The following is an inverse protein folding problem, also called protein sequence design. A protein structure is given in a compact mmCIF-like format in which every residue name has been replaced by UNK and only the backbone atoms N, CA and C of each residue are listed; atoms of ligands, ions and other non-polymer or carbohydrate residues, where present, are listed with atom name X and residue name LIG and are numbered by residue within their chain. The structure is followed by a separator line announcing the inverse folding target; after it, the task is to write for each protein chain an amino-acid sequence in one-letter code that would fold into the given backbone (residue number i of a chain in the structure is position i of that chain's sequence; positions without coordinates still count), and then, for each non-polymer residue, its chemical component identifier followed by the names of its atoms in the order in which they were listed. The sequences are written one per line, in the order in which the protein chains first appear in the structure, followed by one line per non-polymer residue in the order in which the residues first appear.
data_IF_282675809526
#
_entry.id   IF_282675809526
#
_cell.length_a   1.000
_cell.length_b   1.000
_cell.length_c   1.000
_cell.angle_alpha   90.00
_cell.angle_beta   90.00
_cell.angle_gamma   90.00
#
_symmetry.space_group_name_H-M   'P 1'
#
loop_
_entity.id
_entity.type
_entity.pdbx_description
1 polymer ?
#
# COMPACT_ATOMS: atom_id res chain seq x y z
N UNK A 1 8.75 1.00 3.06
CA UNK A 1 8.58 2.47 2.73
C UNK A 1 9.68 2.66 1.89
N UNK A 2 9.70 2.71 0.67
CA UNK A 2 10.58 3.00 -0.23
C UNK A 2 10.14 5.26 -0.48
N UNK A 3 11.57 5.82 -0.52
CA UNK A 3 10.95 6.77 -1.01
C UNK A 3 11.27 7.02 -2.36
N UNK A 4 10.47 7.28 -3.23
CA UNK A 4 10.60 7.81 -4.59
C UNK A 4 11.34 8.85 -4.91
N UNK A 5 11.20 9.67 -4.51
CA UNK A 5 12.05 11.08 -4.92
C UNK A 5 12.12 12.72 -3.70
N UNK A 6 12.70 13.43 -3.61
CA UNK A 6 12.61 14.96 -3.52
C UNK A 6 13.33 15.42 -4.57
N UNK A 7 12.44 17.09 -4.19
CA UNK A 7 12.73 18.14 -5.73
C UNK A 7 12.58 19.29 -4.28
N UNK A 8 13.55 20.13 -4.12
CA UNK A 8 13.29 21.49 -3.26
C UNK A 8 13.40 22.88 -4.70
N UNK A 9 12.68 23.55 -4.77
CA UNK A 9 12.91 24.81 -5.64
C UNK A 9 12.37 24.67 -7.33
N UNK A 10 10.76 24.07 -7.04
CA UNK A 10 10.11 23.80 -8.34
C UNK A 10 9.37 25.54 -8.27
N UNK A 11 9.80 26.30 -9.87
CA UNK A 11 8.98 27.31 -10.40
C UNK A 11 7.82 26.59 -10.90
N UNK A 12 6.50 27.16 -10.91
CA UNK A 12 5.12 26.89 -11.54
C UNK A 12 4.89 25.38 -11.67
N UNK A 13 5.42 24.79 -10.57
CA UNK A 13 5.24 23.74 -10.98
C UNK A 13 5.99 22.73 -12.25
N UNK A 14 7.23 23.74 -12.84
CA UNK A 14 7.92 23.07 -13.90
C UNK A 14 8.85 22.57 -12.95
N UNK A 15 9.33 21.21 -13.31
CA UNK A 15 10.27 20.75 -12.90
C UNK A 15 11.69 20.70 -13.76
N UNK A 16 12.19 22.05 -12.70
CA UNK A 16 13.81 22.19 -13.24
C UNK A 16 14.56 20.76 -12.79
N UNK A 17 15.00 20.35 -14.38
CA UNK A 17 16.29 18.96 -14.26
C UNK A 17 17.34 19.53 -14.65
N UNK A 18 17.70 18.99 -13.25
CA UNK A 18 19.64 19.57 -13.36
C UNK A 18 20.32 17.28 -13.27
N UNK A 19 19.53 16.80 -13.74
CA UNK A 19 20.85 15.39 -13.96
C UNK A 19 19.69 14.13 -14.26
N UNK A 20 20.48 13.38 -14.79
CA UNK A 20 19.50 12.39 -16.08
C UNK A 20 20.18 10.84 -15.17
N UNK A 21 19.05 10.09 -15.20
CA UNK A 21 17.87 9.01 -15.39
C UNK A 21 17.95 8.17 -13.96
N UNK A 22 17.93 8.27 -12.81
CA UNK A 22 16.79 7.86 -12.20
C UNK A 22 15.16 8.61 -11.61
N UNK A 23 15.86 9.90 -12.64
CA UNK A 23 14.81 10.92 -12.15
C UNK A 23 13.64 10.72 -13.48
N UNK A 24 14.00 10.09 -14.28
CA UNK A 24 13.02 9.81 -15.59
C UNK A 24 12.02 9.17 -15.23
N UNK A 25 11.91 8.19 -14.59
CA UNK A 25 10.46 7.18 -13.98
C UNK A 25 9.53 8.50 -12.73
N UNK A 26 10.42 9.04 -11.88
CA UNK A 26 10.38 9.70 -11.15
C UNK A 26 9.22 10.83 -12.11
N UNK A 27 10.04 11.35 -12.35
CA UNK A 27 9.21 12.67 -13.43
C UNK A 27 7.91 12.26 -14.74
N UNK A 28 7.52 11.29 -14.94
CA UNK A 28 6.62 10.96 -15.40
C UNK A 28 5.41 10.62 -14.43
N UNK A 29 5.67 9.58 -14.03
CA UNK A 29 4.69 9.61 -12.71
C UNK A 29 4.07 10.95 -11.76
N UNK A 30 5.51 12.00 -11.66
CA UNK A 30 4.76 13.28 -11.19
C UNK A 30 4.64 14.52 -12.25
N UNK A 31 5.18 14.10 -13.27
CA UNK A 31 4.22 15.41 -14.04
C UNK A 31 2.83 14.57 -14.70
N UNK A 32 2.69 13.60 -14.95
CA UNK A 32 1.33 12.95 -14.98
C UNK A 32 0.42 13.33 -13.44
N UNK A 33 1.21 13.35 -12.16
CA UNK A 33 0.36 13.45 -11.03
C UNK A 33 0.11 15.35 -10.89
N UNK A 34 1.14 15.87 -11.35
CA UNK A 34 1.02 17.35 -11.46
C UNK A 34 0.14 17.84 -12.66
N UNK A 35 -0.31 17.34 -13.59
CA UNK A 35 -0.94 17.34 -14.73
C UNK A 35 -2.33 16.90 -14.42
N UNK A 36 -2.76 16.28 -13.36
CA UNK A 36 -3.71 15.40 -13.23
C UNK A 36 -4.82 16.48 -11.70
N UNK A 37 -3.83 16.70 -11.31
CA UNK A 37 -4.22 17.61 -9.91
C UNK A 37 -3.74 19.21 -9.77
N UNK A 38 -3.31 19.57 -10.95
CA UNK A 38 -3.41 21.06 -11.57
C UNK A 38 -4.58 21.76 -11.04
N UNK A 39 -5.12 22.27 -9.89
CA UNK A 39 -6.59 22.80 -9.85
C UNK A 39 -6.68 23.22 -8.67
N UNK A 40 -7.61 24.45 -8.73
CA UNK A 40 -7.88 25.42 -7.54
C UNK A 40 -8.85 24.01 -6.37
N UNK A 41 -8.59 24.62 -5.30
CA UNK A 41 -9.19 23.67 -4.13
C UNK A 41 -9.58 24.99 -3.61
N UNK A 42 -11.20 25.11 -2.96
CA UNK A 42 -11.56 26.08 -1.68
C UNK A 42 -11.90 24.87 -0.41
N UNK A 43 -11.28 25.24 0.62
CA UNK A 43 -11.64 24.71 1.81
C UNK A 43 -12.44 25.34 2.73
N UNK A 44 -13.23 25.56 3.26
CA UNK A 44 -13.95 26.32 4.19
C UNK A 44 -14.21 25.30 5.33
N UNK A 45 -13.67 26.48 6.73
CA UNK A 45 -14.10 25.72 8.14
C UNK A 45 -15.03 27.47 8.28
N UNK A 46 -15.66 26.93 9.85
CA UNK A 46 -16.71 27.98 10.68
C UNK A 46 -16.58 29.58 10.31
N UNK A 47 -15.08 29.70 10.42
CA UNK A 47 -14.67 31.25 10.51
C UNK A 47 -13.94 31.35 9.41
N UNK A 48 -13.40 30.33 8.53
CA UNK A 48 -12.22 30.77 7.71
C UNK A 48 -12.32 29.72 6.22
N UNK A 49 -11.82 30.79 5.51
CA UNK A 49 -11.89 29.67 3.80
C UNK A 49 -10.32 29.75 2.97
N UNK A 50 -10.04 28.60 3.34
CA UNK A 50 -8.65 28.85 2.50
C UNK A 50 -9.07 28.26 0.93
N UNK A 51 -8.44 29.64 0.27
CA UNK A 51 -8.29 28.91 -1.49
C UNK A 51 -7.03 28.76 -1.79
N UNK A 52 -6.87 27.42 -1.93
CA UNK A 52 -5.78 26.51 -1.97
C UNK A 52 -5.43 26.04 -4.10
N UNK A 53 -4.36 27.12 -4.44
CA UNK A 53 -3.95 26.99 -5.66
C UNK A 53 -2.71 25.90 -6.13
N UNK A 54 -3.22 24.12 -6.19
CA UNK A 54 -2.35 23.19 -6.44
C UNK A 54 -1.85 23.58 -7.99
N UNK A 55 -0.41 23.95 -8.02
CA UNK A 55 0.64 24.66 -9.00
C UNK A 55 -0.46 25.69 -10.28
N UNK A 56 -1.35 25.67 -9.59
CA UNK A 56 -2.30 26.98 -10.24
C UNK A 56 -2.27 27.76 -8.98
N UNK A 57 -2.87 29.56 -9.89
CA UNK A 57 -2.98 30.44 -9.26
C UNK A 57 -4.40 30.27 -8.76
N UNK A 58 -5.06 30.81 -7.36
CA UNK A 58 -6.45 30.45 -6.54
C UNK A 58 -6.88 31.56 -7.30
N UNK A 59 -8.55 31.63 -7.65
CA UNK A 59 -9.04 32.39 -8.48
C UNK A 59 -9.34 33.57 -7.92
N UNK A 60 -9.05 33.76 -6.63
CA UNK A 60 -9.46 34.65 -5.62
C UNK A 60 -8.01 35.55 -5.19
N UNK A 61 -7.34 36.22 -5.75
CA UNK A 61 -5.92 36.33 -5.47
C UNK A 61 -5.77 37.92 -6.27
N UNK A 62 -5.65 39.11 -5.21
CA UNK A 62 -4.88 40.34 -6.09
C UNK A 62 -3.18 40.06 -6.01
N UNK A 63 -2.82 38.80 -5.55
CA UNK A 63 -1.21 38.95 -5.26
C UNK A 63 -0.88 37.56 -6.58
N UNK A 64 0.10 38.14 -7.11
CA UNK A 64 0.17 37.23 -8.60
C UNK A 64 0.85 35.87 -8.18
N UNK A 65 1.35 35.72 -6.80
CA UNK A 65 2.74 34.80 -6.88
C UNK A 65 1.94 33.74 -5.50
N UNK A 66 1.01 33.79 -5.60
CA UNK A 66 0.40 33.55 -3.83
C UNK A 66 -0.43 31.95 -4.30
N UNK A 67 -0.22 30.80 -3.95
CA UNK A 67 -0.26 29.61 -4.26
C UNK A 67 -1.07 29.20 -3.01
N UNK A 68 -1.42 30.10 -1.87
CA UNK A 68 -2.26 29.35 -0.82
C UNK A 68 -2.90 30.91 0.10
N UNK A 69 -3.88 30.90 -0.10
CA UNK A 69 -4.67 32.56 0.48
C UNK A 69 -5.72 32.02 1.80
N UNK A 70 -5.70 32.47 2.83
CA UNK A 70 -6.59 32.37 4.08
C UNK A 70 -7.92 33.73 3.71
N UNK A 71 -8.60 33.07 3.71
CA UNK A 71 -9.84 34.43 4.22
C UNK A 71 -10.72 34.48 4.91
N UNK A 72 -11.16 35.43 5.92
CA UNK A 72 -12.14 35.42 7.05
C UNK A 72 -13.19 35.51 6.24
N UNK A 73 -14.23 34.54 6.99
CA UNK A 73 -15.92 34.45 6.52
C UNK A 73 -16.63 35.85 6.53
N UNK A 74 -16.02 36.74 8.10
CA UNK A 74 -16.80 37.98 8.87
C UNK A 74 -15.94 39.08 8.26
N UNK A 75 -15.15 39.00 7.31
CA UNK A 75 -14.27 40.08 6.87
C UNK A 75 -14.05 40.11 5.40
N UNK A 76 -15.14 39.92 4.59
CA UNK A 76 -14.97 39.67 2.99
C UNK A 76 -13.86 40.20 2.46
N UNK A 77 -14.10 41.95 2.69
CA UNK A 77 -13.01 42.98 2.56
C UNK A 77 -11.58 43.31 2.92
N UNK A 78 -11.57 42.17 4.50
CA UNK A 78 -10.20 42.69 5.03
C UNK A 78 -9.32 41.60 4.20
N UNK A 79 -7.85 41.91 4.22
CA UNK A 79 -6.59 41.85 4.26
C UNK A 79 -6.78 39.97 3.65
N UNK A 80 -6.05 39.86 2.29
CA UNK A 80 -6.14 38.18 2.08
C UNK A 80 -4.87 37.88 2.36
N UNK A 81 -4.38 36.87 3.50
CA UNK A 81 -3.08 36.23 3.94
C UNK A 81 -2.44 35.67 3.00
N UNK A 82 -1.04 35.03 2.75
CA UNK A 82 -0.63 34.85 1.65
C UNK A 82 -0.40 33.74 2.81
N UNK A 83 0.05 32.63 1.88
CA UNK A 83 0.69 31.62 3.83
C UNK A 83 1.74 30.72 2.64
N UNK A 84 1.69 30.99 1.56
CA UNK A 84 2.72 29.83 0.61
C UNK A 84 2.73 30.75 -0.59
N UNK A 85 3.79 31.13 -1.45
CA UNK A 85 3.79 30.84 -2.60
C UNK A 85 4.24 29.71 -4.02
N UNK A 86 3.83 30.67 -5.29
CA UNK A 86 4.40 29.29 -6.03
C UNK A 86 5.84 28.97 -6.55
N UNK A 87 6.51 30.01 -5.81
CA UNK A 87 7.99 30.00 -6.53
C UNK A 87 9.05 29.29 -5.47
N UNK A 88 8.75 29.12 -4.28
CA UNK A 88 9.21 28.38 -3.13
C UNK A 88 8.48 27.11 -2.53
N UNK A 89 8.42 26.08 -3.43
CA UNK A 89 7.49 24.68 -3.40
C UNK A 89 8.57 23.49 -3.47
N UNK A 90 8.46 22.63 -2.24
CA UNK A 90 9.25 21.38 -2.24
C UNK A 90 8.20 20.06 -2.68
N UNK A 91 8.64 19.24 -3.33
CA UNK A 91 7.76 17.96 -3.02
C UNK A 91 8.53 16.81 -2.61
N UNK A 92 7.99 16.17 -1.82
CA UNK A 92 8.60 14.24 -1.59
C UNK A 92 7.45 13.20 -2.20
N UNK A 93 7.84 12.30 -2.44
CA UNK A 93 6.98 11.64 -3.09
C UNK A 93 7.28 9.95 -2.36
N UNK A 94 6.50 9.26 -1.95
CA UNK A 94 6.86 8.07 -1.62
C UNK A 94 5.97 6.92 -2.10
N UNK A 95 5.78 5.75 -2.21
CA UNK A 95 5.18 4.88 -2.86
C UNK A 95 3.63 5.09 -2.05
N UNK A 96 3.26 5.47 -1.15
CA UNK A 96 2.07 5.63 -0.76
C UNK A 96 1.07 6.87 -0.40
N UNK A 97 2.40 7.74 -0.24
CA UNK A 97 2.23 9.71 0.41
C UNK A 97 2.92 10.05 -1.01
N UNK A 98 1.95 11.48 -1.02
CA UNK A 98 2.72 12.84 -2.06
C UNK A 98 2.72 13.99 -0.69
N UNK A 99 3.78 14.40 -0.76
CA UNK A 99 3.56 15.95 0.45
C UNK A 99 4.29 16.70 -0.34
N UNK A 100 3.54 18.16 -0.58
CA UNK A 100 3.74 19.07 -1.62
C UNK A 100 3.66 20.38 -0.04
N UNK A 101 5.08 21.23 -0.03
CA UNK A 101 5.61 21.92 0.99
C UNK A 101 5.56 23.28 0.24
N UNK A 102 5.07 24.41 0.27
CA UNK A 102 4.88 25.58 -0.23
C UNK A 102 5.26 26.57 1.36
N UNK A 103 6.25 27.70 0.80
CA UNK A 103 7.23 28.08 1.92
C UNK A 103 6.78 29.70 1.99
N UNK A 104 6.44 30.25 2.35
CA UNK A 104 6.60 32.26 2.61
C UNK A 104 7.39 32.43 3.50
N UNK A 105 8.66 33.78 3.34
CA UNK A 105 9.08 33.97 4.20
C UNK A 105 9.23 35.47 4.61
N UNK A 106 8.03 35.95 4.02
CA UNK A 106 7.41 37.54 3.76
C UNK A 106 6.35 37.27 4.75
N UNK A 107 5.97 36.88 5.04
CA UNK A 107 4.17 37.07 5.80
C UNK A 107 4.50 38.40 6.90
N UNK A 108 3.76 38.83 7.59
CA UNK A 108 3.20 40.13 8.31
C UNK A 108 2.65 39.37 10.01
N UNK A 109 2.89 38.15 10.14
CA UNK A 109 2.03 37.62 11.29
C UNK A 109 2.81 37.49 12.10
N UNK A 110 2.63 38.35 13.00
CA UNK A 110 3.68 39.06 14.11
C UNK A 110 4.03 37.72 14.93
N UNK A 111 3.33 36.94 15.04
CA UNK A 111 3.67 35.54 15.54
C UNK A 111 4.41 34.48 15.44
N UNK A 112 4.95 34.64 13.85
CA UNK A 112 5.32 33.54 12.94
C UNK A 112 6.73 33.97 12.53
N UNK A 113 7.30 34.78 13.27
CA UNK A 113 8.57 35.26 12.66
C UNK A 113 8.40 35.39 11.32
N UNK A 114 7.80 36.11 10.86
CA UNK A 114 7.56 36.28 9.50
C UNK A 114 7.47 35.21 8.45
N UNK A 115 7.86 33.90 9.12
CA UNK A 115 8.01 32.57 8.04
C UNK A 115 6.57 31.67 8.29
N UNK A 116 6.27 31.33 7.15
CA UNK A 116 5.14 30.52 7.24
C UNK A 116 5.05 29.39 6.27
N UNK A 117 4.56 28.15 6.32
CA UNK A 117 4.57 27.04 5.11
C UNK A 117 3.51 26.18 5.58
N UNK A 118 2.95 25.73 4.24
CA UNK A 118 1.97 24.83 4.35
C UNK A 118 1.95 23.99 3.52
N UNK A 119 2.00 22.48 4.18
CA UNK A 119 2.09 21.15 3.82
C UNK A 119 0.75 20.76 3.09
N UNK A 120 0.81 20.04 1.87
CA UNK A 120 -0.28 19.84 1.73
C UNK A 120 0.07 18.00 1.74
N UNK A 121 -0.30 17.06 2.28
CA UNK A 121 -0.21 15.26 2.48
C UNK A 121 -1.58 15.10 1.51
N UNK A 122 -0.67 14.11 0.67
CA UNK A 122 -1.88 13.46 -0.49
C UNK A 122 -1.49 11.77 -0.07
N UNK A 123 -2.81 11.48 0.27
CA UNK A 123 -2.86 10.01 0.68
C UNK A 123 -4.18 9.01 0.14
N UNK A 124 -3.97 8.03 -0.27
CA UNK A 124 -5.33 7.32 -0.85
C UNK A 124 -6.52 7.02 0.06
N UNK A 125 -7.65 7.45 -0.15
CA UNK A 125 -8.53 7.37 0.10
C UNK A 125 -9.99 6.87 -0.45
N UNK A 126 -11.37 6.51 0.15
CA UNK A 126 -11.53 5.52 -1.02
C UNK A 126 -12.92 6.53 -1.24
N UNK A 127 -12.99 7.57 -0.57
CA UNK A 127 -14.27 8.28 -1.19
C UNK A 127 -14.38 9.05 -2.83
N UNK A 128 -14.68 8.17 -3.51
CA UNK A 128 -14.85 8.35 -5.22
C UNK A 128 -16.32 9.34 -5.31
N UNK A 129 -16.20 10.48 -4.64
CA UNK A 129 -17.31 11.52 -5.13
C UNK A 129 -17.30 12.71 -4.73
N UNK A 130 -16.67 13.96 -5.30
CA UNK A 130 -16.38 15.30 -5.28
C UNK A 130 -14.88 15.32 -4.79
N UNK A 131 -13.98 16.34 -5.61
CA UNK A 131 -13.03 16.62 -4.85
C UNK A 131 -12.97 17.40 -4.17
N UNK A 132 -13.75 17.64 -2.86
CA UNK A 132 -12.92 18.03 -1.58
C UNK A 132 -12.00 17.23 -0.61
N UNK A 133 -11.00 17.66 -0.54
CA UNK A 133 -10.50 17.34 0.31
C UNK A 133 -10.57 17.44 1.72
N UNK A 134 -10.55 16.75 2.27
CA UNK A 134 -10.65 16.57 3.59
C UNK A 134 -10.24 16.90 4.92
N UNK A 135 -10.22 18.23 4.66
CA UNK A 135 -9.31 19.42 5.40
C UNK A 135 -9.12 19.40 6.83
N UNK A 136 -8.31 18.39 7.15
CA UNK A 136 -7.90 18.46 9.15
C UNK A 136 -6.45 19.16 8.27
N UNK A 137 -6.92 20.60 9.35
CA UNK A 137 -5.55 21.44 9.62
C UNK A 137 -4.74 21.25 10.64
N UNK A 138 -3.95 21.41 11.05
CA UNK A 138 -3.39 21.61 12.56
C UNK A 138 -1.87 22.70 12.14
N UNK A 139 -2.37 23.40 13.11
CA UNK A 139 -1.26 25.02 13.15
C UNK A 139 -0.63 24.37 14.36
N UNK A 140 1.02 24.39 14.29
CA UNK A 140 1.78 23.86 14.82
C UNK A 140 2.78 25.60 15.55
N UNK A 141 2.38 25.81 16.34
CA UNK A 141 2.76 26.64 17.26
C UNK A 141 4.05 26.59 17.83
N UNK A 142 5.45 27.33 17.90
CA UNK A 142 5.38 28.41 17.21
C UNK A 142 6.36 28.77 15.73
N UNK A 143 6.17 27.83 14.69
CA UNK A 143 7.04 27.22 13.26
C UNK A 143 5.40 27.38 12.28
N UNK A 144 4.31 28.20 12.82
CA UNK A 144 3.33 28.95 11.61
C UNK A 144 3.41 27.58 10.54
N UNK A 145 3.03 26.44 10.50
CA UNK A 145 2.94 25.34 9.78
C UNK A 145 1.29 25.25 9.64
N UNK A 146 0.83 25.04 8.09
CA UNK A 146 -0.30 24.55 7.93
C UNK A 146 -0.35 23.24 7.48
N UNK A 147 -0.66 22.37 7.62
CA UNK A 147 -0.73 20.68 7.06
C UNK A 147 -2.24 20.55 6.76
N UNK A 148 -2.59 19.99 5.64
CA UNK A 148 -3.88 19.71 4.57
C UNK A 148 -3.70 18.53 4.30
N UNK A 149 -4.40 17.55 4.82
CA UNK A 149 -4.69 16.27 4.30
C UNK A 149 -5.64 16.23 2.97
N UNK A 150 -5.10 15.50 2.07
CA UNK A 150 -6.01 15.04 0.82
C UNK A 150 -6.13 13.77 0.51
N UNK A 151 -7.54 13.49 0.13
CA UNK A 151 -7.84 12.05 0.37
C UNK A 151 -7.83 12.00 -1.39
N UNK A 152 -7.24 11.07 -2.07
CA UNK A 152 -6.85 10.97 -3.32
C UNK A 152 -7.20 9.30 -4.15
N UNK A 153 -8.48 8.96 -4.33
CA UNK A 153 -8.34 7.63 -4.76
C UNK A 153 -7.75 6.72 -5.98
N UNK A 154 -6.89 8.17 -6.60
CA UNK A 154 -5.96 7.39 -7.88
C UNK A 154 -4.47 6.98 -7.27
N UNK A 155 -4.05 7.53 -6.17
CA UNK A 155 -3.06 7.25 -4.88
C UNK A 155 -2.97 5.78 -4.15
N UNK A 156 -4.34 5.68 -4.61
CA UNK A 156 -4.28 3.84 -3.85
C UNK A 156 -4.03 3.00 -4.42
N UNK A 157 -3.55 1.87 -3.84
CA UNK A 157 -2.75 0.59 -4.44
C UNK A 157 -4.08 -0.10 -5.51
N UNK A 158 -3.80 0.46 -6.46
CA UNK A 158 -5.05 -0.76 -7.74
C UNK A 158 -4.64 -1.86 -7.42
N UNK A 159 -6.01 -2.40 -6.41
CA UNK A 159 -6.00 -3.67 -5.90
C UNK A 159 -5.90 -4.75 -7.25
N UNK A 160 -4.90 -5.27 -7.60
CA UNK A 160 -4.82 -6.22 -8.61
C UNK A 160 -5.76 -7.21 -8.11
N UNK A 161 -7.00 -7.19 -8.73
CA UNK A 161 -8.19 -7.68 -8.86
C UNK A 161 -7.15 -9.41 -8.35
N UNK A 162 -7.34 -9.91 -7.51
CA UNK A 162 -6.70 -10.92 -6.83
C UNK A 162 -7.51 -12.47 -8.14
N UNK A 163 -7.14 -12.58 -9.34
CA UNK A 163 -7.25 -13.30 -10.29
C UNK A 163 -6.58 -14.57 -9.43
N UNK A 164 -7.14 -16.02 -9.51
CA UNK A 164 -6.97 -17.01 -8.77
C UNK A 164 -5.95 -17.36 -9.59
N UNK A 165 -5.09 -18.49 -9.20
CA UNK A 165 -3.84 -18.57 -9.92
C UNK A 165 -4.61 -19.32 -10.86
N UNK A 166 -4.29 -20.06 -12.09
CA UNK A 166 -4.15 -20.83 -12.79
C UNK A 166 -4.19 -22.44 -12.68
N UNK A 167 -3.24 -22.38 -11.76
CA UNK A 167 -2.89 -23.93 -11.01
C UNK A 167 -3.85 -23.87 -10.01
N UNK A 168 -4.46 -23.18 -9.39
CA UNK A 168 -5.63 -23.73 -7.99
C UNK A 168 -7.05 -23.72 -8.98
N UNK A 169 -7.34 -22.99 -9.79
CA UNK A 169 -8.16 -22.94 -11.01
C UNK A 169 -8.19 -25.34 -11.56
N UNK A 170 -7.42 -25.45 -11.73
CA UNK A 170 -7.07 -26.55 -12.63
C UNK A 170 -6.83 -27.96 -11.32
N UNK A 171 -6.23 -27.46 -10.14
CA UNK A 171 -6.91 -28.35 -8.77
C UNK A 171 -7.62 -28.47 -8.56
N UNK A 172 -9.22 -27.53 -8.85
CA UNK A 172 -10.37 -27.45 -8.29
C UNK A 172 -11.28 -28.57 -9.04
N UNK A 173 -10.69 -27.89 -10.31
CA UNK A 173 -11.67 -29.54 -11.59
C UNK A 173 -11.11 -30.92 -11.71
N UNK A 174 -9.90 -30.57 -11.03
CA UNK A 174 -8.72 -31.87 -11.07
C UNK A 174 -9.69 -32.97 -9.68
N UNK A 175 -10.13 -32.29 -8.78
CA UNK A 175 -10.81 -32.69 -7.48
C UNK A 175 -11.85 -33.12 -7.92
N UNK A 176 -13.07 -32.33 -8.45
CA UNK A 176 -14.23 -32.10 -8.83
C UNK A 176 -14.46 -33.65 -9.81
N UNK A 177 -13.68 -33.84 -10.56
CA UNK A 177 -13.72 -35.09 -11.76
C UNK A 177 -13.51 -36.35 -11.07
N UNK A 178 -12.28 -36.00 -10.15
CA UNK A 178 -12.15 -37.55 -9.33
C UNK A 178 -13.38 -37.94 -8.42
N UNK A 179 -13.50 -36.56 -7.47
CA UNK A 179 -14.84 -36.92 -7.23
C UNK A 179 -16.06 -38.41 -7.83
N UNK A 180 -16.70 -37.11 -8.81
CA UNK A 180 -17.92 -38.10 -9.57
C UNK A 180 -17.16 -39.66 -9.71
N UNK A 181 -15.97 -39.67 -10.75
CA UNK A 181 -14.93 -40.98 -10.93
C UNK A 181 -14.86 -41.73 -9.71
N UNK A 182 -14.86 -41.40 -8.18
CA UNK A 182 -14.83 -42.67 -7.00
C UNK A 182 -16.32 -42.59 -6.75
N UNK A 183 -17.23 -41.84 -6.76
CA UNK A 183 -18.46 -41.91 -6.80
C UNK A 183 -19.18 -42.95 -7.29
N UNK A 184 -19.16 -42.76 -9.10
CA UNK A 184 -20.23 -43.28 -9.68
C UNK A 184 -19.05 -44.86 -9.55
N UNK A 185 -17.59 -44.88 -9.47
CA UNK A 185 -17.51 -46.10 -9.59
C UNK A 185 -17.73 -47.03 -8.00
N UNK A 186 -17.62 -45.92 -7.42
CA UNK A 186 -18.31 -47.13 -5.74
C UNK A 186 -19.32 -47.16 -6.10
N UNK A 187 -20.66 -47.00 -6.76
CA UNK A 187 -21.79 -47.09 -6.90
C UNK A 187 -22.11 -48.45 -7.73
N UNK A 188 -20.94 -48.09 -8.86
CA UNK A 188 -21.23 -49.30 -10.38
C UNK A 188 -20.51 -50.76 -9.19
N UNK A 189 -19.73 -50.43 -8.20
CA UNK A 189 -19.22 -51.76 -7.84
C UNK A 189 -19.91 -51.96 -6.73
N UNK A 190 -20.78 -51.59 -6.23
CA UNK A 190 -21.33 -51.72 -4.93
C UNK A 190 -22.69 -52.33 -5.54
N UNK A 191 -23.49 -51.73 -6.56
CA UNK A 191 -24.87 -52.18 -7.18
C UNK A 191 -24.62 -53.26 -7.70
N UNK A 192 -23.55 -53.57 -8.69
CA UNK A 192 -23.72 -54.56 -9.59
C UNK A 192 -22.11 -55.91 -9.59
N UNK A 193 -21.51 -55.29 -8.76
CA UNK A 193 -20.63 -56.53 -8.81
C UNK A 193 -20.38 -57.26 -7.27
N UNK A 194 -21.16 -56.81 -6.14
CA UNK A 194 -21.90 -56.95 -4.91
C UNK A 194 -20.33 -56.73 -4.11
N UNK A 195 -19.00 -56.34 -4.51
CA UNK A 195 -18.08 -56.54 -3.63
C UNK A 195 -18.17 -55.31 -2.59
N UNK A 196 -17.40 -55.79 -1.18
CA UNK A 196 -17.12 -55.71 0.29
C UNK A 196 -15.64 -55.02 0.32
N UNK A 197 -15.80 -53.98 0.97
CA UNK A 197 -14.23 -53.73 1.44
C UNK A 197 -13.48 -52.53 1.03
N UNK A 198 -12.28 -52.60 0.90
CA UNK A 198 -11.44 -51.76 0.23
C UNK A 198 -11.50 -51.88 -1.29
N UNK A 199 -11.87 -52.88 -2.09
CA UNK A 199 -12.06 -53.31 -3.50
C UNK A 199 -12.83 -52.61 -4.03
N UNK A 200 -13.77 -52.05 -3.26
CA UNK A 200 -14.71 -51.25 -4.00
C UNK A 200 -13.85 -49.76 -4.64
N UNK A 201 -13.62 -49.27 -4.43
CA UNK A 201 -12.27 -48.46 -4.90
C UNK A 201 -11.42 -48.32 -6.07
N UNK A 202 -12.21 -47.77 -7.51
CA UNK A 202 -11.97 -48.06 -8.67
C UNK A 202 -10.02 -47.43 -8.97
N UNK A 203 -9.36 -48.39 -9.01
CA UNK A 203 -7.77 -47.98 -9.26
C UNK A 203 -7.35 -47.84 -8.02
N UNK A 204 -7.15 -48.33 -7.09
CA UNK A 204 -6.72 -47.67 -5.31
C UNK A 204 -4.92 -47.11 -5.82
N UNK A 205 -4.20 -48.59 -6.55
CA UNK A 205 -2.80 -47.50 -6.34
C UNK A 205 -2.04 -46.47 -7.10
N UNK A 206 -3.29 -46.16 -7.82
CA UNK A 206 -3.40 -44.57 -8.59
C UNK A 206 -3.15 -43.36 -7.65
N UNK A 207 -4.58 -43.77 -6.96
CA UNK A 207 -5.41 -42.65 -5.72
C UNK A 207 -3.71 -42.48 -4.36
N UNK A 208 -3.47 -44.16 -4.26
CA UNK A 208 -2.30 -43.46 -3.55
C UNK A 208 -1.32 -43.03 -3.58
N UNK A 209 -1.17 -42.98 -4.93
CA UNK A 209 0.57 -42.38 -5.59
C UNK A 209 0.05 -40.99 -5.45
N UNK A 210 -1.20 -40.63 -5.93
CA UNK A 210 -1.32 -39.09 -5.83
C UNK A 210 -1.55 -38.51 -4.34
N UNK A 211 -2.14 -39.06 -3.48
CA UNK A 211 -1.77 -38.91 -2.05
C UNK A 211 -0.69 -38.47 -1.50
N UNK A 212 0.55 -39.72 -2.12
CA UNK A 212 1.45 -39.66 -1.15
C UNK A 212 2.31 -38.06 -2.09
N UNK A 213 2.22 -38.17 -3.52
CA UNK A 213 2.59 -37.19 -4.35
C UNK A 213 2.20 -36.00 -3.89
N UNK A 214 0.87 -35.47 -3.38
CA UNK A 214 0.54 -34.57 -3.08
C UNK A 214 1.01 -34.03 -1.52
N UNK A 215 1.61 -35.14 -0.26
CA UNK A 215 2.17 -35.10 0.86
C UNK A 215 3.19 -34.48 0.39
N UNK A 216 4.32 -35.07 -0.73
CA UNK A 216 5.26 -34.97 -0.76
C UNK A 216 5.44 -33.33 -1.46
N UNK A 217 4.49 -32.73 -2.31
CA UNK A 217 4.27 -31.17 -2.44
C UNK A 217 4.15 -30.13 -1.86
N UNK A 218 3.48 -31.04 -0.48
CA UNK A 218 3.37 -30.00 0.53
C UNK A 218 4.07 -30.12 1.62
N UNK A 219 5.25 -31.41 1.73
CA UNK A 219 6.49 -30.66 2.46
C UNK A 219 7.50 -29.66 1.87
N UNK A 220 7.89 -29.98 0.32
CA UNK A 220 8.52 -29.42 -0.16
C UNK A 220 7.34 -27.36 -0.38
N UNK A 221 6.65 -27.22 -0.88
CA UNK A 221 6.07 -26.06 -0.51
C UNK A 221 5.99 -25.31 0.96
N UNK A 222 5.74 -26.13 1.88
CA UNK A 222 5.70 -25.90 3.22
C UNK A 222 7.37 -25.68 4.07
N UNK A 223 8.19 -26.23 3.56
CA UNK A 223 9.75 -26.53 4.14
C UNK A 223 10.28 -24.95 3.69
N UNK A 224 9.64 -24.24 2.75
CA UNK A 224 10.33 -22.93 2.64
C UNK A 224 10.65 -21.96 3.32
N UNK A 225 10.86 -22.13 4.52
CA UNK A 225 11.24 -21.37 5.78
C UNK A 225 11.91 -22.39 7.26
N UNK A 226 13.09 -22.62 6.51
CA UNK A 226 14.29 -22.85 7.93
C UNK A 226 15.70 -22.46 7.06
N UNK A 227 16.28 -22.03 6.12
CA UNK A 227 17.72 -22.06 6.11
C UNK A 227 18.21 -21.16 7.52
N UNK A 228 18.94 -22.14 8.31
CA UNK A 228 19.39 -22.01 9.79
C UNK A 228 20.95 -23.86 8.92
N UNK A 229 21.71 -23.15 8.42
CA UNK A 229 22.48 -24.35 8.72
C UNK A 229 22.94 -24.92 10.01
N UNK A 230 22.38 -25.59 10.45
CA UNK A 230 23.24 -26.24 12.03
C UNK A 230 24.29 -27.01 11.61
N UNK A 231 25.09 -26.29 11.79
CA UNK A 231 26.83 -26.79 11.89
C UNK A 231 26.72 -27.84 12.76
N UNK A 232 27.55 -29.15 12.18
CA UNK A 232 27.07 -30.81 12.59
C UNK A 232 27.62 -31.01 13.67
N UNK A 233 27.05 -31.85 14.47
CA UNK A 233 28.00 -33.29 15.14
C UNK A 233 26.82 -34.50 14.42
N UNK A 234 27.79 -35.37 13.66
CA UNK A 234 28.13 -36.26 14.26
C UNK A 234 27.88 -37.55 14.29
N UNK A 235 28.19 -38.23 13.79
CA UNK A 235 28.11 -39.90 13.40
C UNK A 235 27.76 -40.51 14.48
N UNK A 236 26.45 -41.36 14.37
CA UNK A 236 27.17 -42.52 14.98
C UNK A 236 25.66 -43.20 14.37
N UNK A 237 25.90 -44.56 13.65
CA UNK A 237 25.08 -45.65 13.44
C UNK A 237 25.78 -47.02 14.09
N UNK A 238 24.99 -47.81 14.77
CA UNK A 238 25.10 -48.89 15.50
C UNK A 238 23.52 -48.58 16.45
N UNK A 239 22.62 -49.96 16.46
CA UNK A 239 22.72 -50.95 16.39
C UNK A 239 22.52 -51.80 17.53
N UNK A 240 21.40 -52.34 17.50
CA UNK A 240 21.33 -53.71 18.66
C UNK A 240 21.13 -53.67 19.94
N UNK A 241 19.93 -54.25 20.76
CA UNK A 241 20.26 -55.25 21.81
C UNK A 241 20.40 -54.94 23.21
N UNK A 242 19.49 -55.70 23.75
CA UNK A 242 19.35 -56.37 25.36
C UNK A 242 19.60 -55.52 26.58
N UNK A 243 18.34 -56.08 27.12
CA UNK A 243 18.75 -56.96 28.56
C UNK A 243 18.59 -56.20 29.89
N UNK A 244 17.85 -56.30 30.82
CA UNK A 244 18.09 -56.62 32.07
C UNK A 244 18.07 -55.43 32.70
N UNK A 245 17.46 -55.06 33.84
CA UNK A 245 17.00 -55.71 34.95
C UNK A 245 17.69 -54.59 36.46
N UNK A 246 16.47 -54.64 37.08
CA UNK A 246 17.44 -54.11 38.88
C UNK A 246 17.21 -52.80 39.19
N UNK A 247 16.58 -52.71 40.30
CA UNK A 247 16.54 -51.82 41.33
C UNK A 247 15.46 -50.73 41.30
N UNK A 248 14.61 -50.93 42.56
CA UNK A 248 14.47 -50.98 43.95
C UNK A 248 14.19 -49.32 44.27
N UNK A 249 13.40 -48.47 44.58
CA UNK A 249 13.16 -47.74 45.60
C UNK A 249 12.26 -47.63 46.77
N UNK A 250 12.42 -47.82 48.05
CA UNK A 250 11.31 -47.90 48.93
C UNK A 250 10.58 -46.45 49.48
N UNK A 251 9.24 -45.90 50.48
CA UNK A 251 9.30 -46.98 51.17
C UNK A 251 8.45 -47.92 51.71
#
# INVERSE_FOLDING_TARGET
MKALGYLSSISDCELSTTDTNERNILNNKLAKWISVYKKTISASTVTSIFDIGICVKPNSTLAPDAAIVLKDKKNITGASLVIGKLKDVDLVATDTWLMLTYRNDQNDIGICNNQTSATLIFVCGQNSSAATPLLNYTMSTPRCSYVFQVEVPELCPKQAKKKMSAGAIFVIILLIVSSVYLIGGLLYMKFIRGARGLELIPHRDMWMKLGHLAADGCDFCCRCNTSTPKAGYFFDDHGSDLRGDDDILAP
#
